data_IF_858063952636
#
_entry.id   IF_858063952636
#
_cell.length_a   1.000
_cell.length_b   1.000
_cell.length_c   1.000
_cell.angle_alpha   90.00
_cell.angle_beta   90.00
_cell.angle_gamma   90.00
#
_symmetry.space_group_name_H-M   'P 1'
#
loop_
_entity.id
_entity.type
_entity.pdbx_description
1 polymer ?
#
# COMPACT_ATOMS: atom_id res chain seq x y z
N UNK A 1 -2.07 4.65 7.94
CA UNK A 1 -1.68 3.85 6.34
C UNK A 1 -1.85 5.62 6.13
N UNK A 2 -1.04 5.96 5.13
CA UNK A 2 -1.02 6.68 3.96
C UNK A 2 -1.84 6.24 3.18
N UNK A 3 -2.79 6.65 2.30
CA UNK A 3 -3.87 6.65 1.20
C UNK A 3 -3.87 7.31 0.40
N UNK A 4 -4.18 6.79 -0.94
CA UNK A 4 -4.59 8.13 -1.93
C UNK A 4 -5.32 7.71 -2.97
N UNK A 5 -5.67 8.34 -3.88
CA UNK A 5 -6.96 8.31 -4.71
C UNK A 5 -5.88 7.45 -6.26
N UNK A 6 -6.58 6.79 -6.50
CA UNK A 6 -5.85 5.85 -7.91
C UNK A 6 -6.14 6.94 -9.00
N UNK A 7 -5.56 7.07 -9.91
CA UNK A 7 -5.35 7.96 -10.98
C UNK A 7 -6.62 7.27 -12.23
N UNK A 8 -7.53 8.41 -12.38
CA UNK A 8 -8.22 8.28 -12.99
C UNK A 8 -8.35 7.48 -14.76
N UNK A 9 -6.86 7.49 -15.24
CA UNK A 9 -6.39 6.84 -16.10
C UNK A 9 -6.20 5.37 -15.75
N UNK A 10 -6.07 4.48 -14.36
CA UNK A 10 -6.37 3.29 -14.20
C UNK A 10 -7.47 2.27 -14.81
N UNK A 11 -7.32 1.25 -15.21
CA UNK A 11 -8.39 0.51 -15.78
C UNK A 11 -9.35 0.03 -14.69
N UNK A 12 -8.69 -0.87 -13.57
CA UNK A 12 -8.79 -1.13 -12.51
C UNK A 12 -9.11 -0.20 -11.42
N UNK A 13 -10.63 0.34 -10.74
CA UNK A 13 -11.07 0.73 -9.67
C UNK A 13 -10.59 2.18 -10.05
N UNK A 14 -10.73 2.65 -10.60
CA UNK A 14 -10.77 4.48 -11.25
C UNK A 14 -10.92 5.29 -10.05
N UNK A 15 -10.13 6.64 -9.58
CA UNK A 15 -10.46 7.38 -8.68
C UNK A 15 -10.93 6.54 -6.82
N UNK A 16 -10.80 5.35 -6.63
CA UNK A 16 -11.27 4.86 -5.36
C UNK A 16 -9.66 4.71 -4.36
N UNK A 17 -9.93 4.76 -3.41
CA UNK A 17 -9.06 5.15 -2.31
C UNK A 17 -8.12 3.72 -2.58
N UNK A 18 -6.83 3.39 -2.37
CA UNK A 18 -5.89 2.41 -2.64
C UNK A 18 -4.16 3.52 -1.90
N UNK A 19 -3.54 2.00 -1.86
CA UNK A 19 -1.98 2.58 -1.39
C UNK A 19 -1.67 3.38 -2.62
N UNK A 20 -0.03 3.99 -2.26
CA UNK A 20 -0.04 4.69 -2.76
C UNK A 20 0.47 4.39 -4.20
N UNK A 21 1.37 3.44 -3.93
CA UNK A 21 2.50 2.91 -4.77
C UNK A 21 2.40 1.75 -4.96
N UNK A 22 2.57 1.05 -6.41
CA UNK A 22 2.73 0.11 -6.66
C UNK A 22 3.74 -0.32 -8.34
N UNK A 23 4.32 -1.66 -8.09
CA UNK A 23 4.82 -2.09 -9.55
C UNK A 23 4.86 -3.25 -9.79
N UNK A 24 5.49 -3.87 -10.57
CA UNK A 24 5.65 -5.21 -11.22
C UNK A 24 7.31 -5.43 -10.97
N UNK A 25 7.37 -6.92 -10.23
CA UNK A 25 8.81 -7.45 -10.59
C UNK A 25 9.19 -7.59 -11.88
N UNK A 26 10.75 -7.16 -12.08
CA UNK A 26 11.02 -7.45 -13.58
C UNK A 26 11.83 -9.27 -13.44
N UNK A 27 11.89 -9.67 -14.48
CA UNK A 27 12.34 -10.71 -14.55
C UNK A 27 13.95 -11.12 -14.07
N UNK A 28 13.93 -12.28 -12.86
CA UNK A 28 15.09 -12.76 -11.94
C UNK A 28 15.12 -11.33 -10.71
N UNK A 29 14.53 -10.08 -10.69
CA UNK A 29 14.82 -9.28 -9.69
C UNK A 29 14.00 -10.41 -8.48
N UNK A 30 14.83 -9.55 -7.40
CA UNK A 30 14.24 -10.18 -5.79
C UNK A 30 12.85 -9.17 -4.86
N UNK A 31 12.46 -10.07 -4.18
CA UNK A 31 11.15 -8.76 -3.74
C UNK A 31 11.90 -7.48 -3.31
N UNK A 32 13.08 -7.58 -2.62
CA UNK A 32 13.23 -6.45 -2.10
C UNK A 32 14.11 -5.66 -2.71
N UNK A 33 14.83 -6.37 -3.92
CA UNK A 33 15.31 -5.25 -4.92
C UNK A 33 14.52 -4.64 -5.55
N UNK A 34 13.02 -5.40 -6.06
CA UNK A 34 11.69 -4.55 -6.46
C UNK A 34 11.15 -3.30 -5.65
N UNK A 35 11.30 -3.79 -4.55
CA UNK A 35 10.40 -2.88 -3.31
C UNK A 35 11.54 -1.41 -3.39
N UNK A 36 12.87 -1.49 -2.89
CA UNK A 36 13.62 -0.36 -2.99
C UNK A 36 13.85 0.29 -4.84
N UNK A 37 13.85 -0.46 -5.78
CA UNK A 37 13.54 0.35 -7.22
C UNK A 37 12.41 1.33 -7.18
N UNK A 38 11.20 0.46 -6.74
CA UNK A 38 9.70 1.28 -6.12
C UNK A 38 9.93 2.67 -5.85
N UNK A 39 11.19 2.53 -4.15
CA UNK A 39 11.47 3.81 -3.81
C UNK A 39 11.84 4.82 -3.94
N UNK A 40 13.14 4.13 -4.75
CA UNK A 40 14.17 5.34 -5.49
C UNK A 40 13.20 5.79 -6.54
N UNK A 41 12.59 5.29 -7.07
CA UNK A 41 11.99 5.85 -8.63
C UNK A 41 10.78 7.52 -8.03
N UNK A 42 10.45 6.39 -6.84
CA UNK A 42 9.46 7.86 -6.10
C UNK A 42 10.15 8.86 -5.38
N UNK A 43 10.96 8.48 -4.66
CA UNK A 43 12.00 9.41 -3.65
C UNK A 43 13.47 9.10 -3.78
N UNK A 44 14.09 9.38 -5.12
CA UNK A 44 15.22 9.45 -4.74
C UNK A 44 16.30 10.21 -4.02
N UNK A 45 15.87 11.26 -3.32
CA UNK A 45 16.61 12.02 -2.25
C UNK A 45 16.62 11.30 -0.96
N UNK A 46 15.72 10.26 -1.08
CA UNK A 46 15.62 9.67 0.48
C UNK A 46 16.04 8.25 0.33
N UNK A 47 17.29 8.26 0.78
CA UNK A 47 18.48 7.39 0.97
C UNK A 47 18.13 6.61 1.88
N UNK A 48 17.73 6.58 3.00
CA UNK A 48 17.37 6.14 4.38
C UNK A 48 16.14 5.34 4.58
N UNK A 49 15.26 5.56 3.24
CA UNK A 49 13.67 4.63 3.55
C UNK A 49 14.30 3.40 3.24
N UNK A 50 13.44 2.62 4.36
CA UNK A 50 13.86 0.96 4.29
C UNK A 50 12.51 0.42 3.75
N UNK A 51 12.06 -0.59 2.73
CA UNK A 51 11.06 -1.54 2.96
C UNK A 51 10.93 -2.29 4.04
N UNK A 52 9.73 -2.91 4.75
CA UNK A 52 10.03 -3.98 5.25
C UNK A 52 8.77 -4.71 4.85
N UNK A 53 9.04 -5.99 4.47
CA UNK A 53 8.11 -6.80 3.71
C UNK A 53 7.11 -7.53 4.91
N UNK A 54 6.05 -6.89 4.21
CA UNK A 54 4.61 -7.29 5.63
C UNK A 54 4.04 -8.59 5.44
N UNK A 55 3.13 -8.79 4.12
CA UNK A 55 2.52 -9.93 4.10
C UNK A 55 2.60 -10.14 2.10
N UNK A 56 1.85 -11.78 2.29
CA UNK A 56 1.49 -11.54 0.57
C UNK A 56 0.31 -12.25 0.29
N UNK A 57 -0.08 -12.21 -0.70
CA UNK A 57 -1.71 -12.70 -0.66
C UNK A 57 -2.07 -12.80 -2.10
N UNK A 58 -2.81 -13.68 -2.42
CA UNK A 58 -3.47 -13.70 -4.06
C UNK A 58 -4.50 -12.92 -4.30
N UNK A 59 -5.05 -12.11 -4.87
CA UNK A 59 -5.83 -11.22 -5.59
C UNK A 59 -6.07 -11.79 -6.65
N UNK A 60 -7.41 -12.20 -7.05
CA UNK A 60 -8.29 -12.56 -8.14
C UNK A 60 -9.56 -11.58 -8.52
N UNK A 61 -9.93 -11.55 -9.41
CA UNK A 61 -11.06 -10.53 -9.78
C UNK A 61 -11.18 -11.38 -11.20
N UNK A 62 -12.42 -10.75 -12.22
CA UNK A 62 -13.13 -10.91 -13.38
C UNK A 62 -11.68 -10.04 -14.36
N UNK A 63 -10.70 -9.47 -13.76
CA UNK A 63 -10.21 -8.49 -14.75
C UNK A 63 -8.69 -8.75 -14.12
N UNK A 64 -8.28 -9.82 -13.01
CA UNK A 64 -6.82 -9.79 -12.89
C UNK A 64 -6.66 -10.78 -12.25
N UNK A 65 -5.42 -11.25 -12.28
CA UNK A 65 -4.86 -12.78 -11.36
C UNK A 65 -3.58 -12.42 -10.83
N UNK A 66 -3.04 -11.84 -9.44
CA UNK A 66 -1.28 -11.69 -9.26
C UNK A 66 -1.91 -11.81 -8.07
N UNK A 67 -0.17 -12.23 -7.35
CA UNK A 67 -0.09 -12.60 -6.38
C UNK A 67 1.06 -11.31 -5.95
N UNK A 68 0.74 -10.46 -4.96
CA UNK A 68 0.98 -9.56 -4.06
C UNK A 68 1.96 -9.48 -3.16
N UNK A 69 3.32 -8.46 -3.22
CA UNK A 69 4.29 -8.70 -1.59
C UNK A 69 3.43 -7.02 -1.29
N UNK A 70 3.15 -6.88 -0.47
CA UNK A 70 3.14 -5.43 0.70
C UNK A 70 4.72 -5.80 1.38
N UNK A 71 5.15 -4.04 0.89
CA UNK A 71 6.07 -3.34 2.23
C UNK A 71 5.52 -2.59 3.10
N UNK A 72 5.92 -2.45 3.93
CA UNK A 72 6.04 -0.83 4.94
C UNK A 72 6.86 -0.35 4.86
N UNK A 73 6.53 1.22 4.66
CA UNK A 73 7.89 2.21 5.15
C UNK A 73 7.57 2.74 5.57
N UNK A 74 7.79 3.27 7.04
CA UNK A 74 7.90 4.05 7.83
C UNK A 74 8.56 5.41 7.30
N UNK A 75 8.17 6.86 7.09
CA UNK A 75 8.49 7.44 7.36
C UNK A 75 8.64 8.67 8.40
N UNK A 76 9.28 9.88 8.45
CA UNK A 76 9.39 10.55 9.70
C UNK A 76 8.79 11.90 9.13
N UNK A 77 8.77 12.08 7.70
CA UNK A 77 9.02 13.29 7.49
C UNK A 77 7.10 13.55 6.25
N UNK A 78 6.78 14.73 6.78
CA UNK A 78 5.23 14.64 6.11
C UNK A 78 5.21 15.12 5.06
N UNK A 79 6.18 15.67 4.38
CA UNK A 79 6.05 15.62 2.99
C UNK A 79 5.37 15.01 1.56
N UNK A 80 4.97 14.17 1.95
CA UNK A 80 4.23 13.42 1.40
C UNK A 80 2.71 13.44 1.35
N UNK A 81 2.08 14.59 2.34
CA UNK A 81 0.87 14.65 2.56
C UNK A 81 0.53 15.84 1.45
N UNK A 82 1.72 16.30 0.94
CA UNK A 82 1.34 17.34 0.17
C UNK A 82 1.94 16.95 -1.46
N UNK A 83 2.22 16.42 -1.63
CA UNK A 83 2.68 15.76 -2.60
C UNK A 83 1.57 15.87 -3.88
N UNK A 84 1.45 16.52 -5.24
CA UNK A 84 0.60 16.47 -5.91
C UNK A 84 0.54 14.85 -6.82
N UNK A 85 1.77 14.09 -6.58
CA UNK A 85 1.65 12.83 -7.47
C UNK A 85 0.65 12.08 -6.61
N UNK A 86 0.65 12.31 -5.18
CA UNK A 86 -0.27 11.68 -4.62
C UNK A 86 -1.76 12.28 -4.28
N UNK A 87 -3.03 12.40 -5.66
CA UNK A 87 -3.83 13.09 -4.87
C UNK A 87 -4.80 12.38 -3.89
N UNK A 88 -5.66 13.19 -3.08
CA UNK A 88 -6.46 12.92 -2.54
C UNK A 88 -5.67 11.97 -1.36
N UNK A 89 -4.17 12.41 -0.95
CA UNK A 89 -3.50 11.84 -0.16
C UNK A 89 -4.05 12.46 1.40
N UNK A 90 -4.04 11.45 2.38
CA UNK A 90 -4.11 11.40 3.65
C UNK A 90 -3.69 10.36 4.60
N UNK A 91 -3.56 10.65 6.39
CA UNK A 91 -3.23 9.39 7.10
C UNK A 91 -4.75 8.99 7.39
N UNK A 92 -5.15 8.25 7.42
CA UNK A 92 -5.94 7.35 7.64
C UNK A 92 -6.14 6.29 8.89
N UNK A 93 -6.66 6.47 10.11
CA UNK A 93 -6.80 5.60 10.88
C UNK A 93 -7.43 4.20 10.85
N UNK A 94 -7.32 2.77 11.31
CA UNK A 94 -7.63 1.77 10.93
C UNK A 94 -9.63 1.94 11.47
N UNK A 95 -9.74 2.56 12.29
CA UNK A 95 -11.09 2.89 12.77
C UNK A 95 -11.65 3.23 11.42
N UNK A 96 -11.24 4.29 10.74
CA UNK A 96 -11.36 5.01 9.86
C UNK A 96 -11.66 4.01 8.54
N UNK A 97 -10.30 3.46 8.08
CA UNK A 97 -10.56 2.56 7.33
C UNK A 97 -11.98 1.26 6.61
N UNK A 98 -12.18 0.84 8.61
CA UNK A 98 -13.13 -0.18 8.61
C UNK A 98 -14.37 0.79 8.74
N UNK A 99 -15.08 1.80 8.90
CA UNK A 99 -15.67 2.22 8.85
C UNK A 99 -16.25 2.59 7.16
N UNK A 100 -15.35 2.59 6.69
CA UNK A 100 -15.77 2.69 5.00
C UNK A 100 -15.66 1.30 4.13
N UNK A 101 -14.84 0.25 5.05
CA UNK A 101 -15.20 -0.90 4.50
C UNK A 101 -16.47 -1.48 3.55
N UNK A 102 -16.78 -1.88 2.57
CA UNK A 102 -17.75 -2.67 1.75
C UNK A 102 -18.45 -1.47 1.02
N UNK A 103 -18.16 -0.05 1.25
CA UNK A 103 -19.03 0.83 0.70
C UNK A 103 -18.72 1.21 -1.18
N UNK A 104 -17.65 0.64 -1.33
CA UNK A 104 -16.88 0.72 -2.90
C UNK A 104 -15.87 2.01 -2.94
N UNK A 105 -15.73 2.56 -1.91
CA UNK A 105 -15.02 3.88 -1.56
C UNK A 105 -13.40 3.43 -2.01
N UNK A 106 -13.21 1.96 -1.30
CA UNK A 106 -11.86 2.01 -1.63
C UNK A 106 -11.92 0.90 -2.74
N UNK A 107 -10.80 0.39 -3.38
CA UNK A 107 -10.41 -0.55 -4.27
C UNK A 107 -10.22 -1.67 -3.74
N UNK A 108 -11.05 -3.07 -4.75
CA UNK A 108 -11.25 -4.58 -3.94
C UNK A 108 -9.94 -5.22 -3.48
N UNK A 109 -8.51 -4.51 -4.37
CA UNK A 109 -7.53 -5.85 -3.68
C UNK A 109 -6.77 -4.38 -2.47
N UNK A 110 -7.26 -3.40 -2.28
CA UNK A 110 -7.19 -3.09 -0.99
C UNK A 110 -7.64 -3.29 0.61
N UNK A 111 -9.30 -3.53 0.04
CA UNK A 111 -9.88 -4.49 1.15
C UNK A 111 -9.47 -5.49 1.44
N UNK A 112 -9.14 -6.24 0.06
CA UNK A 112 -8.49 -7.97 0.73
C UNK A 112 -7.34 -7.64 1.46
N UNK A 113 -6.08 -6.44 1.23
CA UNK A 113 -5.16 -6.67 1.04
C UNK A 113 -5.01 -6.35 2.98
N UNK A 114 -6.46 -5.13 3.40
CA UNK A 114 -6.38 -4.82 4.75
C UNK A 114 -7.07 -5.96 5.77
N UNK A 115 -7.93 -6.60 5.47
CA UNK A 115 -8.05 -8.04 5.70
C UNK A 115 -6.86 -8.78 6.55
N UNK A 116 -5.88 -9.01 5.70
CA UNK A 116 -4.64 -9.80 5.93
C UNK A 116 -4.14 -9.11 6.61
N UNK A 117 -3.56 -7.52 6.14
CA UNK A 117 -2.81 -6.62 7.41
C UNK A 117 -2.95 -6.32 8.68
N UNK A 118 -4.33 -6.45 8.79
CA UNK A 118 -4.80 -6.10 10.37
C UNK A 118 -4.96 -7.27 11.18
N UNK A 119 -4.65 -8.67 10.99
CA UNK A 119 -4.52 -9.51 10.93
C UNK A 119 -3.02 -9.46 12.19
N UNK A 120 -1.72 -9.13 10.70
CA UNK A 120 -0.77 -9.22 11.41
C UNK A 120 -0.65 -7.95 12.39
N UNK A 121 -1.02 -7.05 12.20
CA UNK A 121 -0.94 -5.69 12.96
C UNK A 121 -1.55 -6.19 14.55
N UNK A 122 -2.53 -7.21 14.47
CA UNK A 122 -3.09 -7.64 15.73
C UNK A 122 -2.47 -8.79 16.28
N UNK A 123 -1.62 -9.00 16.04
CA UNK A 123 -1.16 -10.21 16.55
C UNK A 123 0.43 -9.17 17.09
N UNK A 124 0.96 -8.43 16.32
CA UNK A 124 2.20 -7.50 16.76
C UNK A 124 1.67 -6.78 17.78
N UNK A 125 0.44 -6.34 17.70
CA UNK A 125 0.09 -5.33 18.99
C UNK A 125 -0.03 -6.30 19.90
N UNK A 126 -0.52 -7.78 20.09
CA UNK A 126 -1.01 -8.48 21.07
C UNK A 126 0.56 -8.96 21.71
N UNK A 127 1.38 -9.21 21.07
CA UNK A 127 3.00 -9.63 21.13
C UNK A 127 3.82 -8.15 21.97
N UNK A 128 3.33 -7.48 22.10
CA UNK A 128 4.42 -5.88 22.20
C UNK A 128 4.77 -5.69 23.28
N UNK A 129 5.92 -6.14 23.44
CA UNK A 129 6.42 -5.85 24.98
C UNK A 129 7.14 -4.20 25.01
N UNK A 130 6.04 -4.12 26.30
CA UNK A 130 6.06 -2.76 26.25
C UNK A 130 7.31 -1.78 27.09
#
# INVERSE_FOLDING_TARGET
LFLCNRPQSCILDKGKVDIPMECYLRYGETLTAGANRLLSNAFPKASDLKPTFTISYHFENEQTNRLVYLFIVDMEDDSILCDPRFKGGKLWTFQQIEHNLGTHFFSECFELEYEHLKQVIGIREKYKVS
#
